data_IF_601266521803
#
_entry.id   IF_601266521803
#
_cell.length_a   1.000
_cell.length_b   1.000
_cell.length_c   1.000
_cell.angle_alpha   90.00
_cell.angle_beta   90.00
_cell.angle_gamma   90.00
#
_symmetry.space_group_name_H-M   'P 1'
#
loop_
_entity.id
_entity.type
_entity.pdbx_description
1 polymer ?
#
# COMPACT_ATOMS: atom_id res chain seq x y z
N UNK A 1 0.00 -8.61 24.66
CA UNK A 1 0.04 -7.85 25.84
C UNK A 1 0.67 -8.45 26.85
N UNK A 2 1.60 -7.67 27.74
CA UNK A 2 2.51 -8.26 28.58
C UNK A 2 2.27 -8.01 29.66
N UNK A 3 2.55 -8.46 30.90
CA UNK A 3 2.40 -7.71 32.19
C UNK A 3 3.14 -6.39 32.87
N UNK A 4 4.44 -5.84 31.88
CA UNK A 4 4.86 -4.70 32.48
C UNK A 4 5.60 -5.35 33.45
N UNK A 5 5.73 -5.99 34.67
CA UNK A 5 6.51 -6.68 35.26
C UNK A 5 7.00 -7.46 35.73
N UNK A 6 7.74 -8.03 36.62
CA UNK A 6 8.51 -9.00 37.23
C UNK A 6 7.58 -10.59 37.45
N UNK A 7 7.71 -11.76 36.90
CA UNK A 7 6.83 -12.51 37.17
C UNK A 7 6.83 -12.97 38.77
N UNK A 8 7.62 -12.53 39.52
CA UNK A 8 7.55 -12.93 40.71
C UNK A 8 6.49 -11.95 41.53
N UNK A 9 6.71 -11.06 40.73
CA UNK A 9 5.21 -9.75 41.24
C UNK A 9 3.88 -9.59 40.63
N UNK A 10 3.33 -11.01 39.83
CA UNK A 10 2.61 -11.07 39.02
C UNK A 10 1.64 -12.08 40.31
N UNK A 11 0.22 -11.09 40.88
CA UNK A 11 -0.78 -11.51 41.45
C UNK A 11 -1.70 -12.46 40.86
N UNK A 12 -2.82 -12.87 41.71
CA UNK A 12 -3.81 -14.08 41.17
C UNK A 12 -4.83 -12.67 40.98
N UNK A 13 -4.89 -11.35 41.44
CA UNK A 13 -5.49 -10.38 40.68
C UNK A 13 -5.29 -9.86 39.63
N UNK A 14 -3.78 -9.79 39.20
CA UNK A 14 -3.19 -9.33 37.57
C UNK A 14 -3.85 -10.89 36.32
N UNK A 15 -3.59 -11.77 36.80
CA UNK A 15 -4.52 -12.85 36.54
C UNK A 15 -5.89 -12.71 36.13
N UNK A 16 -6.53 -12.08 37.36
CA UNK A 16 -8.03 -12.21 37.09
C UNK A 16 -8.60 -11.25 35.92
N UNK A 17 -7.76 -10.06 36.47
CA UNK A 17 -8.01 -9.05 35.29
C UNK A 17 -7.29 -9.36 33.84
N UNK A 18 -6.43 -10.00 33.42
CA UNK A 18 -5.96 -10.46 32.49
C UNK A 18 -7.35 -11.54 31.49
N UNK A 19 -7.99 -12.40 32.48
CA UNK A 19 -8.42 -13.17 31.79
C UNK A 19 -9.82 -12.57 31.47
N UNK A 20 -10.29 -11.53 32.50
CA UNK A 20 -11.37 -10.81 32.36
C UNK A 20 -11.23 -9.89 31.09
N UNK A 21 -10.26 -9.48 30.79
CA UNK A 21 -9.60 -8.72 29.72
C UNK A 21 -9.69 -9.74 28.41
N UNK A 22 -9.35 -10.97 28.86
CA UNK A 22 -9.48 -11.93 27.47
C UNK A 22 -10.50 -12.07 27.23
N UNK A 23 -11.81 -12.15 28.13
CA UNK A 23 -12.58 -13.02 28.03
C UNK A 23 -13.96 -11.67 27.08
N UNK A 24 -13.43 -10.26 27.70
CA UNK A 24 -14.10 -9.25 27.35
C UNK A 24 -13.59 -8.42 26.19
N UNK A 25 -12.46 -9.38 25.27
CA UNK A 25 -11.67 -9.14 24.21
C UNK A 25 -12.63 -9.73 23.04
N UNK A 26 -13.51 -8.71 22.17
CA UNK A 26 -14.14 -9.19 21.50
C UNK A 26 -12.99 -9.15 19.94
N UNK A 27 -12.08 -9.73 20.21
CA UNK A 27 -10.70 -9.26 18.55
C UNK A 27 -11.01 -7.98 18.30
N UNK A 28 -9.85 -7.87 17.39
CA UNK A 28 -9.50 -6.40 16.49
C UNK A 28 -10.89 -5.94 16.14
N UNK A 29 -11.27 -4.63 16.34
CA UNK A 29 -11.85 -4.27 15.06
C UNK A 29 -11.41 -3.96 14.17
N UNK A 30 -12.05 -4.93 13.27
CA UNK A 30 -11.17 -5.20 11.63
C UNK A 30 -11.72 -4.05 10.89
N UNK A 31 -12.92 -2.95 11.25
CA UNK A 31 -13.12 -2.08 10.88
C UNK A 31 -12.21 -0.92 10.59
N UNK A 32 -11.97 -0.67 12.09
CA UNK A 32 -10.67 0.16 12.25
C UNK A 32 -9.55 0.27 11.51
N UNK A 33 -8.72 -1.32 11.64
CA UNK A 33 -7.74 -1.39 10.98
C UNK A 33 -7.79 -0.87 9.17
N UNK A 34 -9.02 -1.74 8.68
CA UNK A 34 -9.93 -1.37 7.18
C UNK A 34 -9.53 0.18 6.95
N UNK A 35 -9.85 1.10 7.93
CA UNK A 35 -10.26 2.37 7.74
C UNK A 35 -8.40 3.11 8.21
N UNK A 36 -7.89 2.51 8.23
CA UNK A 36 -6.17 2.98 8.68
C UNK A 36 -5.33 2.28 7.84
N UNK A 37 -6.06 1.50 7.05
CA UNK A 37 -5.06 0.87 5.69
C UNK A 37 -5.46 1.98 4.64
N UNK A 38 -6.71 2.51 4.32
CA UNK A 38 -7.01 3.22 3.75
C UNK A 38 -6.82 4.45 3.64
N UNK A 39 -6.45 5.10 4.84
CA UNK A 39 -6.07 6.65 5.10
C UNK A 39 -4.45 6.47 5.16
N UNK A 40 -3.17 6.08 5.93
CA UNK A 40 -2.52 5.63 5.63
C UNK A 40 -1.19 4.61 5.28
N UNK A 41 -2.12 3.46 4.26
CA UNK A 41 -1.40 2.78 3.21
C UNK A 41 -1.23 3.44 2.19
N UNK A 42 -0.55 4.45 1.83
CA UNK A 42 -0.92 4.99 0.37
C UNK A 42 0.99 5.56 -0.36
N UNK A 43 0.42 5.38 -1.56
CA UNK A 43 2.04 5.33 -2.92
C UNK A 43 2.19 6.77 -2.38
N UNK A 44 3.14 6.65 -2.75
CA UNK A 44 4.52 8.27 -2.66
C UNK A 44 4.07 8.77 -3.74
N UNK A 45 3.74 9.56 -4.12
CA UNK A 45 3.44 10.08 -5.66
C UNK A 45 4.43 11.41 -5.96
N UNK A 46 5.48 11.32 -4.59
CA UNK A 46 6.99 12.44 -4.99
C UNK A 46 7.91 10.84 -5.39
N UNK A 47 7.90 9.63 -5.16
CA UNK A 47 9.49 8.64 -5.31
C UNK A 47 8.76 8.67 -6.86
N UNK A 48 10.05 8.58 -7.52
CA UNK A 48 10.35 8.70 -9.16
C UNK A 48 10.44 7.19 -9.44
N UNK A 49 10.79 6.12 -8.92
CA UNK A 49 11.21 5.00 -8.79
C UNK A 49 9.80 3.94 -8.22
N UNK A 50 10.24 3.69 -9.08
CA UNK A 50 9.00 2.86 -9.48
C UNK A 50 8.51 1.62 -8.23
N UNK A 51 9.60 0.93 -8.28
CA UNK A 51 9.94 -0.60 -7.47
C UNK A 51 10.39 -0.09 -6.01
N UNK A 52 10.64 1.60 -5.81
CA UNK A 52 10.92 1.81 -4.34
C UNK A 52 9.48 2.44 -3.67
N UNK A 53 8.49 3.03 -4.98
CA UNK A 53 7.67 3.54 -4.73
C UNK A 53 6.67 2.60 -3.99
N UNK A 54 6.46 1.19 -5.18
CA UNK A 54 5.95 -0.33 -4.76
C UNK A 54 6.69 -1.07 -3.60
N UNK A 55 7.56 -0.81 -3.15
CA UNK A 55 7.80 -1.52 -2.28
C UNK A 55 7.81 -0.76 -0.74
N UNK A 56 7.89 0.57 -0.63
CA UNK A 56 7.53 1.49 0.30
C UNK A 56 6.08 1.14 1.14
N UNK A 57 5.02 1.48 -0.30
CA UNK A 57 3.63 1.09 0.01
C UNK A 57 3.24 0.05 0.52
N UNK A 58 3.98 -1.28 0.18
CA UNK A 58 3.80 -3.06 0.38
C UNK A 58 4.41 -2.97 2.08
N UNK A 59 5.50 -2.38 2.35
CA UNK A 59 6.32 -2.47 3.44
C UNK A 59 5.07 -1.58 4.14
N UNK A 60 4.76 -0.19 4.20
CA UNK A 60 3.62 0.17 5.12
C UNK A 60 2.60 -0.32 5.56
N UNK A 61 1.98 -1.35 4.31
CA UNK A 61 0.70 -2.22 4.70
C UNK A 61 1.32 -3.60 5.90
N UNK A 62 2.43 -3.86 5.45
CA UNK A 62 2.92 -4.72 6.50
C UNK A 62 3.39 -4.50 7.97
N UNK A 63 3.92 -3.55 7.90
CA UNK A 63 4.70 -2.60 9.43
C UNK A 63 3.28 -2.22 10.35
N UNK A 64 2.23 -1.68 9.21
CA UNK A 64 0.87 -1.42 9.92
C UNK A 64 0.09 -2.51 10.54
N UNK A 65 0.50 -4.04 9.55
CA UNK A 65 -0.73 -5.13 10.33
C UNK A 65 0.16 -5.58 11.52
N UNK A 66 1.74 -5.67 11.48
CA UNK A 66 2.44 -6.09 12.39
C UNK A 66 2.29 -5.23 14.00
N UNK A 67 2.80 -3.52 13.61
CA UNK A 67 2.26 -2.83 14.94
C UNK A 67 0.92 -2.75 15.36
N UNK A 68 -0.13 -3.59 14.74
CA UNK A 68 -1.54 -3.36 15.19
C UNK A 68 -1.59 -5.12 15.70
N UNK A 69 -0.88 -5.92 15.53
CA UNK A 69 -0.77 -6.97 15.99
C UNK A 69 -1.69 -7.88 15.57
N UNK A 70 -2.22 -7.82 13.76
CA UNK A 70 -3.46 -7.98 13.43
C UNK A 70 -2.81 -8.48 12.04
N UNK A 71 -1.79 -9.12 11.71
CA UNK A 71 -1.02 -9.75 10.80
C UNK A 71 -2.32 -10.97 10.11
N UNK A 72 -3.52 -11.43 10.73
CA UNK A 72 -4.23 -12.09 10.55
C UNK A 72 -5.60 -11.78 9.60
N UNK A 73 -5.45 -10.25 9.69
CA UNK A 73 -6.37 -9.31 8.42
C UNK A 73 -6.58 -9.61 6.84
N UNK A 74 -5.31 -10.24 6.74
CA UNK A 74 -4.69 -10.22 5.06
C UNK A 74 -4.87 -11.58 5.26
N UNK A 75 -5.41 -12.59 5.84
CA UNK A 75 -6.14 -13.91 5.49
C UNK A 75 -7.05 -13.93 6.00
N UNK A 76 -7.75 -13.74 6.93
CA UNK A 76 -9.42 -13.18 7.24
C UNK A 76 -10.00 -12.47 6.31
N UNK A 77 -9.69 -11.30 5.85
CA UNK A 77 -10.43 -10.61 5.32
C UNK A 77 -9.59 -10.35 3.97
N UNK A 78 -9.19 -10.75 3.47
CA UNK A 78 -8.37 -10.16 2.23
C UNK A 78 -9.24 -9.32 0.95
N UNK A 79 -10.47 -9.20 0.82
CA UNK A 79 -11.18 -8.64 0.02
C UNK A 79 -11.34 -7.11 0.56
N UNK A 80 -11.64 -6.88 2.11
CA UNK A 80 -11.44 -5.49 2.63
C UNK A 80 -9.55 -5.18 2.40
N UNK A 81 -8.78 -5.98 2.79
CA UNK A 81 -6.93 -5.38 2.73
C UNK A 81 -7.50 -4.71 1.08
N UNK A 82 -7.51 -5.69 0.07
CA UNK A 82 -7.70 -5.30 -1.25
C UNK A 82 -8.61 -4.17 -1.37
N UNK A 83 -9.37 -3.77 -1.19
CA UNK A 83 -10.42 -2.71 -1.23
C UNK A 83 -9.75 -1.42 -0.23
N UNK A 84 -9.46 -1.67 0.61
CA UNK A 84 -8.34 -0.50 1.37
C UNK A 84 -7.33 -0.16 0.52
N UNK A 85 -6.23 -1.23 0.46
CA UNK A 85 -5.08 -1.18 -0.65
C UNK A 85 -5.36 -0.32 -1.95
N UNK A 86 -6.50 -0.87 -3.01
CA UNK A 86 -6.28 0.03 -3.87
C UNK A 86 -7.15 1.66 -3.44
N UNK A 87 -7.82 1.57 -2.51
CA UNK A 87 -7.84 3.55 -2.54
C UNK A 87 -6.55 3.96 -2.09
N UNK A 88 -5.02 3.39 -1.57
CA UNK A 88 -4.50 4.10 -1.61
C UNK A 88 -3.03 3.93 -2.78
N UNK A 89 -3.85 3.81 -3.62
CA UNK A 89 -3.15 4.05 -5.32
C UNK A 89 -3.26 5.06 -5.71
N UNK A 90 -1.95 6.18 -5.46
CA UNK A 90 -2.28 7.54 -5.98
C UNK A 90 -2.49 7.97 -7.33
N UNK A 91 -1.35 6.92 -8.05
CA UNK A 91 -2.06 7.46 -9.88
C UNK A 91 -3.01 7.21 -9.85
N UNK A 92 -3.52 8.13 -11.18
CA UNK A 92 -4.86 8.04 -11.04
C UNK A 92 -5.60 7.10 -12.14
N UNK A 93 -4.36 6.85 -13.00
CA UNK A 93 -4.67 6.25 -14.50
C UNK A 93 -4.07 5.10 -13.66
N UNK A 94 -3.26 4.35 -12.82
CA UNK A 94 -2.97 3.39 -12.47
C UNK A 94 -3.97 2.58 -11.30
N UNK A 95 -4.71 3.37 -10.67
CA UNK A 95 -5.86 3.08 -9.65
C UNK A 95 -7.19 2.30 -10.91
N UNK A 96 -7.33 3.22 -11.64
CA UNK A 96 -8.17 2.73 -13.08
C UNK A 96 -8.17 1.76 -13.42
N UNK A 97 -6.75 1.50 -14.34
CA UNK A 97 -6.07 -0.10 -14.91
C UNK A 97 -6.57 -1.15 -13.90
N UNK A 98 -6.10 -0.78 -12.43
CA UNK A 98 -6.48 -2.04 -11.27
C UNK A 98 -7.76 -2.14 -11.40
N UNK A 99 -8.42 -1.24 -10.73
CA UNK A 99 -10.43 -1.16 -10.73
C UNK A 99 -10.72 -2.02 -11.80
N UNK A 100 -10.91 -1.43 -12.81
CA UNK A 100 -11.12 -2.00 -14.44
C UNK A 100 -10.43 -3.58 -14.71
N UNK A 101 -9.41 -3.83 -14.06
CA UNK A 101 -9.06 -4.88 -14.25
C UNK A 101 -9.63 -6.20 -13.43
N UNK A 102 -9.66 -5.57 -12.08
CA UNK A 102 -10.13 -6.07 -10.75
C UNK A 102 -12.01 -6.83 -10.89
N UNK A 103 -12.69 -5.77 -12.30
CA UNK A 103 -14.14 -5.67 -11.90
C UNK A 103 -14.12 -6.85 -13.03
N UNK A 104 -13.61 -7.19 -14.33
CA UNK A 104 -13.93 -7.94 -15.39
C UNK A 104 -13.14 -8.95 -15.81
N UNK A 105 -11.77 -8.96 -15.37
CA UNK A 105 -11.39 -10.34 -15.76
C UNK A 105 -10.79 -11.01 -14.53
N UNK A 106 -10.48 -10.31 -13.59
CA UNK A 106 -9.48 -10.86 -12.23
C UNK A 106 -10.12 -10.93 -11.10
N UNK A 107 -11.06 -11.03 -10.76
CA UNK A 107 -12.36 -11.01 -9.37
C UNK A 107 -11.64 -12.08 -8.43
N UNK A 108 -10.73 -13.48 -9.23
CA UNK A 108 -10.21 -14.33 -7.81
C UNK A 108 -9.12 -13.35 -7.24
N UNK A 109 -8.35 -12.16 -7.83
CA UNK A 109 -7.16 -11.19 -7.14
C UNK A 109 -8.24 -10.67 -5.72
N UNK A 110 -9.23 -10.24 -5.67
CA UNK A 110 -9.86 -9.28 -4.55
C UNK A 110 -9.25 -10.84 -3.32
N UNK A 111 -9.25 -11.87 -3.42
CA UNK A 111 -8.97 -12.24 -1.81
C UNK A 111 -7.77 -12.87 -1.79
N UNK A 112 -6.75 -12.88 -2.54
CA UNK A 112 -5.39 -12.81 -2.06
C UNK A 112 -4.68 -12.09 -2.33
N UNK A 113 -4.82 -11.09 -1.37
CA UNK A 113 -3.52 -9.50 -1.45
C UNK A 113 -2.39 -10.02 -1.73
N UNK A 114 -1.74 -10.72 -1.78
CA UNK A 114 -0.46 -11.35 -2.22
C UNK A 114 -0.56 -11.48 -3.85
N UNK A 115 -1.30 -12.11 -4.68
CA UNK A 115 -1.37 -11.94 -6.04
C UNK A 115 -1.61 -10.29 -6.20
N UNK A 116 -2.63 -10.08 -5.68
CA UNK A 116 -3.02 -8.52 -6.07
C UNK A 116 -1.75 -7.67 -5.88
N UNK A 117 -0.83 -7.68 -4.93
CA UNK A 117 0.01 -6.48 -4.95
C UNK A 117 1.30 -7.07 -5.70
N UNK A 118 1.94 -8.50 -6.62
CA UNK A 118 2.20 -8.87 -7.40
C UNK A 118 1.59 -8.22 -8.97
N UNK A 119 0.21 -7.85 -9.19
CA UNK A 119 -0.31 -7.76 -10.08
C UNK A 119 -0.43 -6.34 -10.16
N UNK A 120 -0.36 -5.43 -9.19
CA UNK A 120 0.10 -4.10 -9.34
C UNK A 120 1.12 -3.44 -9.45
N UNK A 121 1.87 -4.72 -9.09
CA UNK A 121 3.67 -4.10 -9.47
C UNK A 121 4.00 -3.83 -11.16
N UNK A 122 3.38 -5.13 -11.58
CA UNK A 122 3.87 -5.01 -13.45
C UNK A 122 3.44 -3.96 -14.18
N UNK A 123 1.83 -3.16 -13.98
CA UNK A 123 1.17 -2.17 -14.39
C UNK A 123 1.91 -0.87 -14.06
N UNK A 124 2.63 -0.57 -12.43
CA UNK A 124 3.37 0.00 -12.36
C UNK A 124 4.64 0.53 -12.80
N UNK A 125 5.36 -0.26 -13.03
CA UNK A 125 6.87 -0.51 -14.00
C UNK A 125 6.46 0.16 -15.61
N UNK A 126 5.51 -0.45 -15.88
CA UNK A 126 5.03 0.04 -16.96
C UNK A 126 4.62 1.24 -17.54
N UNK A 127 3.83 1.93 -16.39
CA UNK A 127 3.94 2.95 -16.61
C UNK A 127 4.42 4.35 -16.22
N UNK A 128 5.80 3.66 -15.62
CA UNK A 128 6.73 4.84 -15.42
C UNK A 128 7.62 4.72 -16.83
N UNK A 129 8.03 3.70 -17.60
CA UNK A 129 8.23 3.56 -18.22
C UNK A 129 8.28 4.71 -19.71
N UNK A 130 6.67 4.49 -19.69
CA UNK A 130 6.45 5.55 -20.51
C UNK A 130 7.04 7.21 -20.33
N UNK A 131 6.14 7.52 -18.33
CA UNK A 131 6.18 8.57 -18.01
C UNK A 131 7.89 9.41 -18.53
N UNK A 132 9.33 8.41 -18.11
CA UNK A 132 10.34 8.35 -18.68
C UNK A 132 10.93 8.89 -20.18
N UNK A 133 9.84 7.71 -20.73
CA UNK A 133 9.91 8.05 -22.03
C UNK A 133 9.13 9.55 -22.96
N UNK A 134 8.12 9.80 -22.08
CA UNK A 134 7.55 10.71 -22.63
C UNK A 134 8.43 12.17 -22.33
N UNK A 135 9.11 12.56 -21.32
CA UNK A 135 9.79 13.39 -20.48
C UNK A 135 11.66 13.73 -21.42
N UNK A 136 12.07 12.34 -21.42
CA UNK A 136 12.92 12.70 -22.59
C UNK A 136 12.69 12.95 -23.79
N UNK A 137 11.67 12.56 -24.60
CA UNK A 137 10.66 13.22 -25.62
C UNK A 137 10.48 14.72 -25.47
N UNK A 138 10.63 15.25 -24.39
CA UNK A 138 9.42 16.40 -23.82
C UNK A 138 11.01 17.41 -24.00
N UNK A 139 12.24 16.56 -23.23
CA UNK A 139 13.69 17.39 -23.24
C UNK A 139 13.99 17.54 -24.34
N UNK A 140 14.26 16.45 -25.09
CA UNK A 140 14.57 16.23 -26.70
C UNK A 140 13.77 17.71 -27.73
N UNK A 141 12.46 17.60 -27.29
CA UNK A 141 11.53 18.99 -27.80
C UNK A 141 12.44 20.22 -27.29
N UNK A 142 12.68 20.46 -26.35
CA UNK A 142 13.26 21.75 -25.84
C UNK A 142 14.54 21.77 -26.33
N UNK A 143 15.63 21.11 -26.08
CA UNK A 143 16.66 20.85 -26.68
C UNK A 143 16.60 21.67 -28.42
N UNK A 144 15.74 20.87 -28.82
CA UNK A 144 15.50 20.85 -30.86
C UNK A 144 14.79 22.37 -30.88
N UNK A 145 14.52 22.84 -30.17
CA UNK A 145 13.92 24.58 -29.95
C UNK A 145 15.06 25.41 -29.80
N UNK A 146 15.35 24.94 -28.54
CA UNK A 146 16.70 26.16 -28.47
C UNK A 146 17.79 26.20 -29.82
N UNK A 147 18.30 25.03 -30.15
CA UNK A 147 19.01 24.98 -31.07
C UNK A 147 18.80 25.64 -32.78
N UNK A 148 17.23 25.75 -33.06
CA UNK A 148 16.85 26.38 -33.59
C UNK A 148 16.57 28.45 -33.47
N UNK A 149 16.55 28.53 -32.34
CA UNK A 149 16.55 30.49 -32.45
C UNK A 149 18.26 30.71 -32.36
N UNK A 150 19.33 29.74 -32.47
CA UNK A 150 20.44 30.10 -32.75
C UNK A 150 20.99 30.80 -33.83
N UNK A 151 20.37 29.95 -34.72
CA UNK A 151 20.43 30.05 -36.39
C UNK A 151 20.39 30.98 -37.37
N UNK A 152 19.85 31.75 -36.66
CA UNK A 152 19.48 33.25 -38.11
C UNK A 152 19.96 34.26 -37.06
N UNK A 153 21.17 34.25 -36.94
CA UNK A 153 22.09 35.96 -36.94
C UNK A 153 23.07 35.53 -37.97
N UNK A 154 23.50 36.02 -39.07
CA UNK A 154 24.67 36.31 -39.81
C UNK A 154 24.78 35.52 -40.84
#
# INVERSE_FOLDING_TARGET
>A
MHFGKDVALITNADWAQYFQYALNYHGPDFGDLEAKIRTTVVMDDKELDPDKCFDKWMHSYWALLDKNNMMSFHYQHPKNAVKALIEGIRPPALKAVVKNHLELDHKHLRNPVLQFMEFVKIPNELRFERALCLRQRYIGHLSRSEGKEGSARY
#
